data_IF_828454329703
#
_entry.id   IF_828454329703
#
_cell.length_a   1.000
_cell.length_b   1.000
_cell.length_c   1.000
_cell.angle_alpha   90.00
_cell.angle_beta   90.00
_cell.angle_gamma   90.00
#
_symmetry.space_group_name_H-M   'P 1'
#
loop_
_entity.id
_entity.type
_entity.pdbx_description
1 polymer ?
#
# COMPACT_ATOMS: atom_id res chain seq x y z
N UNK A 1 3.21 -6.64 -7.95
CA UNK A 1 3.68 -5.31 -7.33
C UNK A 1 4.78 -5.45 -6.68
N UNK A 2 5.71 -4.55 -7.16
CA UNK A 2 7.37 -4.58 -6.84
C UNK A 2 7.51 -4.52 -5.06
N UNK A 3 8.56 -5.01 -5.04
CA UNK A 3 8.46 -4.84 -3.52
C UNK A 3 8.63 -3.68 -3.07
N UNK A 4 8.68 -2.76 -3.52
CA UNK A 4 8.73 -1.25 -2.84
C UNK A 4 7.67 -0.58 -2.69
N UNK A 5 6.65 -1.19 -3.53
CA UNK A 5 5.19 -1.08 -3.51
C UNK A 5 4.90 -1.79 -2.23
N UNK A 6 5.14 -2.95 -2.07
CA UNK A 6 4.34 -3.45 -0.72
C UNK A 6 4.92 -3.42 0.35
N UNK A 7 6.37 -2.70 0.56
CA UNK A 7 6.96 -1.79 1.56
C UNK A 7 5.93 -0.66 1.42
N UNK A 8 5.47 -0.18 0.64
CA UNK A 8 4.84 1.00 0.85
C UNK A 8 3.58 0.91 1.47
N UNK A 9 2.69 -0.28 1.16
CA UNK A 9 1.53 -0.78 2.08
C UNK A 9 1.74 -1.46 3.14
N UNK A 10 2.96 -1.74 3.53
CA UNK A 10 3.61 -1.93 5.09
C UNK A 10 3.32 -0.43 5.49
N UNK A 11 3.98 0.25 5.08
CA UNK A 11 4.88 1.65 6.13
C UNK A 11 3.32 2.49 6.23
N UNK A 12 2.37 2.55 5.13
CA UNK A 12 0.96 2.86 5.19
C UNK A 12 0.10 2.31 6.56
N UNK A 13 0.32 1.54 6.54
CA UNK A 13 -0.61 0.08 7.53
C UNK A 13 0.18 0.31 8.85
N UNK A 14 1.49 0.39 9.25
CA UNK A 14 2.43 0.14 10.26
C UNK A 14 1.74 2.14 10.92
N UNK A 15 2.60 3.04 10.05
CA UNK A 15 2.69 4.14 10.47
C UNK A 15 1.38 4.94 11.01
N UNK A 16 0.20 4.99 9.80
CA UNK A 16 -0.67 5.32 9.57
C UNK A 16 -0.67 7.00 9.44
N UNK A 17 -0.02 7.70 8.19
CA UNK A 17 0.47 8.88 7.71
C UNK A 17 -0.60 9.59 7.45
N UNK A 18 -0.79 10.52 8.33
CA UNK A 18 -1.85 11.67 7.86
C UNK A 18 -2.10 12.37 7.03
N UNK A 19 -1.20 12.09 5.78
CA UNK A 19 -0.99 13.23 4.51
C UNK A 19 0.02 12.34 3.87
N UNK A 20 0.02 12.99 2.55
CA UNK A 20 0.96 12.35 1.88
C UNK A 20 2.14 13.09 2.12
N UNK A 21 1.87 14.23 2.69
CA UNK A 21 3.23 14.98 2.79
C UNK A 21 4.03 14.15 4.17
N UNK A 22 3.07 13.66 4.61
CA UNK A 22 3.74 12.67 6.01
C UNK A 22 4.54 11.51 5.21
N UNK A 23 3.50 10.76 4.16
CA UNK A 23 4.28 10.03 3.93
C UNK A 23 5.50 9.84 2.72
N UNK A 24 5.83 10.85 2.38
CA UNK A 24 6.72 11.29 1.57
C UNK A 24 7.91 11.84 2.22
N UNK A 25 7.64 12.03 4.01
CA UNK A 25 9.11 12.37 4.52
C UNK A 25 9.02 11.29 5.39
N UNK A 26 8.11 10.01 5.74
CA UNK A 26 8.69 8.83 6.24
C UNK A 26 9.17 7.86 5.26
N UNK A 27 8.85 8.07 3.54
CA UNK A 27 9.52 6.80 2.76
C UNK A 27 10.92 7.81 2.02
N UNK A 28 10.55 8.97 1.82
CA UNK A 28 11.57 9.45 0.99
C UNK A 28 11.25 9.77 0.05
N UNK A 29 9.86 9.51 -0.54
CA UNK A 29 9.52 9.49 -1.97
C UNK A 29 9.17 10.70 -2.50
N UNK A 30 9.14 11.55 -3.50
CA UNK A 30 8.64 12.47 -4.21
C UNK A 30 6.89 12.05 -4.00
N UNK A 31 6.58 13.67 -3.64
CA UNK A 31 5.10 13.23 -3.89
C UNK A 31 4.39 12.81 -4.73
N UNK A 32 4.53 13.49 -6.33
CA UNK A 32 4.09 13.14 -7.16
C UNK A 32 4.26 11.63 -7.53
N UNK A 33 4.98 11.05 -7.53
CA UNK A 33 5.33 9.48 -7.67
C UNK A 33 4.59 8.66 -6.39
N UNK A 34 4.37 9.26 -5.18
CA UNK A 34 3.32 8.54 -4.05
C UNK A 34 2.13 8.29 -4.52
N UNK A 35 1.46 10.01 -5.27
CA UNK A 35 0.17 10.40 -6.11
C UNK A 35 0.14 9.26 -6.59
N UNK A 36 0.56 8.95 -8.09
CA UNK A 36 0.65 7.76 -8.64
C UNK A 36 0.38 6.24 -8.23
N UNK A 37 1.49 6.35 -7.79
CA UNK A 37 1.06 5.12 -7.14
C UNK A 37 0.48 4.60 -6.06
N UNK A 38 -0.52 5.39 -5.28
CA UNK A 38 -1.47 5.17 -4.72
C UNK A 38 -2.73 4.99 -5.26
N UNK A 39 -3.02 6.16 -6.35
CA UNK A 39 -3.93 6.32 -7.13
C UNK A 39 -4.02 4.72 -7.72
N UNK A 40 -2.62 4.18 -8.43
CA UNK A 40 -2.75 2.85 -8.96
C UNK A 40 -3.42 1.77 -8.03
N UNK A 41 -3.06 1.92 -6.79
CA UNK A 41 -3.34 0.93 -5.49
C UNK A 41 -4.67 0.57 -5.18
N UNK A 42 -5.04 2.08 -5.38
CA UNK A 42 -6.78 2.42 -5.10
C UNK A 42 -7.26 1.74 -6.05
N UNK A 43 -6.85 1.96 -7.28
CA UNK A 43 -7.61 1.11 -8.15
C UNK A 43 -7.59 -0.31 -8.60
N UNK A 44 -6.81 -1.05 -7.99
CA UNK A 44 -6.75 -2.42 -7.66
C UNK A 44 -7.50 -2.93 -5.94
N UNK A 45 -7.65 -1.99 -5.53
CA UNK A 45 -8.98 -2.20 -3.96
C UNK A 45 -7.97 -2.34 -3.38
N UNK A 46 -6.61 -2.02 -3.32
CA UNK A 46 -5.67 -2.42 -1.88
C UNK A 46 -5.80 -1.65 -0.93
N UNK A 47 -6.21 -0.41 -1.26
CA UNK A 47 -5.70 0.95 -0.60
C UNK A 47 -7.31 1.76 -0.96
N UNK A 48 -7.48 2.95 0.30
CA UNK A 48 -8.86 3.86 0.14
C UNK A 48 -7.69 4.96 0.15
N UNK A 49 -8.40 5.76 -0.09
CA UNK A 49 -8.10 7.29 0.06
C UNK A 49 -8.88 8.30 0.98
N UNK A 50 -8.92 8.25 2.11
CA UNK A 50 -10.10 8.90 3.16
C UNK A 50 -10.16 10.33 2.79
N UNK A 51 -10.59 11.34 3.42
CA UNK A 51 -10.44 12.93 3.49
C UNK A 51 -9.84 12.78 4.64
N UNK A 52 -8.47 13.81 4.96
CA UNK A 52 -8.14 14.19 6.02
C UNK A 52 -8.15 15.34 6.42
N UNK A 53 -7.49 15.99 7.61
CA UNK A 53 -8.00 17.12 7.65
C UNK A 53 -7.45 18.20 6.68
N UNK A 54 -8.02 19.42 6.40
CA UNK A 54 -8.25 20.12 5.62
C UNK A 54 -8.90 19.43 4.04
N UNK A 55 -8.14 19.62 3.07
CA UNK A 55 -8.36 18.80 2.03
C UNK A 55 -7.77 17.55 1.70
N UNK A 56 -6.30 17.21 2.51
CA UNK A 56 -5.54 16.58 2.17
C UNK A 56 -6.35 14.72 2.03
N UNK A 57 -5.89 13.97 1.72
CA UNK A 57 -6.06 12.47 1.35
C UNK A 57 -5.13 11.70 2.03
N UNK A 58 -5.92 11.19 3.19
CA UNK A 58 -5.15 9.69 3.80
C UNK A 58 -5.43 8.47 3.41
N UNK A 59 -4.06 7.86 2.69
CA UNK A 59 -4.33 6.43 2.65
C UNK A 59 -4.63 4.97 3.40
N UNK A 60 -5.41 4.50 3.58
CA UNK A 60 -5.70 3.46 4.31
C UNK A 60 -5.39 2.09 3.76
N UNK A 61 -4.91 1.21 4.21
CA UNK A 61 -5.05 -0.09 3.38
C UNK A 61 -6.29 -1.04 3.84
N UNK A 62 -6.35 -1.64 2.79
CA UNK A 62 -8.10 -2.33 2.63
C UNK A 62 -7.57 -3.78 3.13
N UNK A 63 -7.68 -4.50 4.44
CA UNK A 63 -6.29 -5.56 4.78
C UNK A 63 -7.51 -6.87 3.92
N UNK A 64 -8.54 -7.17 4.19
CA UNK A 64 -9.26 -7.85 3.52
C UNK A 64 -8.66 -8.07 1.84
N UNK A 65 -8.46 -6.86 1.21
CA UNK A 65 -8.03 -7.13 -0.07
C UNK A 65 -6.67 -7.46 -0.57
N UNK A 66 -5.97 -6.65 0.21
CA UNK A 66 -3.96 -6.87 0.16
C UNK A 66 -4.33 -8.16 0.51
N UNK A 67 -4.63 -9.33 1.80
CA UNK A 67 -5.14 -10.54 1.81
C UNK A 67 -4.84 -11.36 0.87
N UNK A 68 -6.03 -11.02 -0.06
CA UNK A 68 -7.05 -12.07 -1.29
C UNK A 68 -6.00 -11.55 -2.42
N UNK A 69 -5.18 -10.48 -2.14
CA UNK A 69 -4.16 -10.08 -3.70
C UNK A 69 -2.82 -10.69 -3.45
N UNK A 70 -2.47 -10.78 -2.30
CA UNK A 70 -1.22 -11.05 -2.40
C UNK A 70 -0.50 -12.22 -3.20
N UNK A 71 -1.76 -13.61 -3.31
CA UNK A 71 -1.10 -14.54 -3.67
C UNK A 71 -0.55 -13.59 -5.24
N UNK A 72 -1.46 -13.13 -5.80
CA UNK A 72 -1.08 -12.58 -7.17
C UNK A 72 -0.06 -11.72 -7.69
N UNK A 73 0.57 -10.73 -6.80
CA UNK A 73 1.08 -9.62 -6.45
C UNK A 73 2.74 -9.89 -6.05
N UNK A 74 2.42 -10.88 -4.76
CA UNK A 74 3.84 -11.18 -4.25
C UNK A 74 4.64 -12.53 -4.37
N UNK A 75 3.94 -13.25 -5.57
CA UNK A 75 3.97 -14.51 -6.09
C UNK A 75 4.89 -15.50 -5.46
N UNK A 76 5.80 -15.60 -6.29
CA UNK A 76 6.59 -17.14 -5.90
C UNK A 76 6.91 -17.02 -4.78
N UNK A 77 7.48 -16.40 -3.86
CA UNK A 77 7.59 -16.47 -2.80
C UNK A 77 6.84 -17.36 -1.74
N UNK A 78 5.85 -16.86 -1.95
CA UNK A 78 4.39 -17.08 -1.23
C UNK A 78 4.39 -18.79 -1.11
N UNK A 79 4.39 -18.77 -2.77
CA UNK A 79 3.61 -19.96 -2.61
C UNK A 79 4.37 -20.69 -2.49
N UNK A 80 5.29 -20.98 -2.04
CA UNK A 80 6.18 -21.72 -1.87
C UNK A 80 6.04 -22.02 -0.26
N UNK A 81 5.45 -21.03 -0.08
CA UNK A 81 5.99 -21.42 1.30
C UNK A 81 4.70 -22.39 2.17
N UNK A 82 4.22 -22.09 1.16
CA UNK A 82 3.31 -22.94 1.56
C UNK A 82 2.93 -24.06 1.06
N UNK A 83 3.42 -24.17 0.48
CA UNK A 83 3.30 -24.68 -0.02
C UNK A 83 2.77 -26.07 0.61
N UNK A 84 3.15 -25.55 0.28
CA UNK A 84 2.52 -26.50 1.15
C UNK A 84 2.08 -26.52 1.62
N UNK A 85 1.46 -26.30 1.46
CA UNK A 85 1.35 -26.44 2.30
C UNK A 85 -0.31 -26.71 1.82
N UNK A 86 0.21 -26.68 2.14
CA UNK A 86 -0.73 -27.21 1.99
C UNK A 86 -1.25 -27.22 2.03
#
# INVERSE_FOLDING_TARGET
LSSGNRELLRVIDEQSPGSLEELSRITGRAKPNLSRTLKKMASYGLIRMDPGEGQKLVPKVLHDRVELALPLIDHPKMKKAMGGRP
#
